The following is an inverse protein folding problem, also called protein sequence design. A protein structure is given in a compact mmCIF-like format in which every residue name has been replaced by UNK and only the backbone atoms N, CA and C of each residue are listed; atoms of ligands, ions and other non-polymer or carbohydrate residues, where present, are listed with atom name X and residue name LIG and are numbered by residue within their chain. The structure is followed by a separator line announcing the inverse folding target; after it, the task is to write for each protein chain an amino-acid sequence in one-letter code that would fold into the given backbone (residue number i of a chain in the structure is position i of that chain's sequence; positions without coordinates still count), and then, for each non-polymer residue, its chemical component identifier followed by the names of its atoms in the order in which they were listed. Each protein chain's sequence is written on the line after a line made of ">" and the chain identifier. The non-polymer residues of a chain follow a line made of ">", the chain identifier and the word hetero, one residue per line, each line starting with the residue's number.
data_IF_831250234155
#
_entry.id   IF_831250234155
#
_cell.length_a   1.000
_cell.length_b   1.000
_cell.length_c   1.000
_cell.angle_alpha   90.00
_cell.angle_beta   90.00
_cell.angle_gamma   90.00
#
_symmetry.space_group_name_H-M   'P 1'
#
loop_
_entity.id
_entity.type
_entity.pdbx_description
1 polymer ?
#
# COMPACT_ATOMS: atom_id res chain seq x y z
N UNK A 1 77.13 -27.73 -33.11
CA UNK A 1 76.20 -27.65 -32.48
C UNK A 1 75.17 -27.85 -31.84
N UNK A 2 74.70 -27.38 -31.53
CA UNK A 2 73.46 -27.30 -30.13
C UNK A 2 72.81 -26.09 -30.17
N UNK A 3 71.51 -25.93 -30.71
CA UNK A 3 70.28 -26.15 -30.51
C UNK A 3 69.76 -24.52 -29.16
N UNK A 4 69.68 -23.76 -30.03
CA UNK A 4 69.21 -22.44 -29.73
C UNK A 4 67.32 -22.34 -30.08
N UNK A 5 66.46 -23.31 -29.34
CA UNK A 5 65.31 -23.40 -30.08
C UNK A 5 64.16 -23.60 -28.53
N UNK A 6 64.37 -23.17 -27.60
CA UNK A 6 63.57 -23.58 -26.41
C UNK A 6 62.76 -22.50 -26.31
N UNK A 7 63.09 -21.08 -26.57
CA UNK A 7 62.56 -19.98 -26.26
C UNK A 7 61.52 -19.47 -26.60
N UNK A 8 61.04 -19.43 -27.91
CA UNK A 8 60.10 -18.89 -28.74
C UNK A 8 58.13 -19.71 -28.42
N UNK A 9 59.21 -21.23 -28.14
CA UNK A 9 57.99 -22.16 -27.92
C UNK A 9 56.75 -21.50 -26.82
N UNK A 10 58.22 -21.51 -25.59
CA UNK A 10 57.88 -21.18 -23.95
C UNK A 10 56.75 -19.39 -24.42
N UNK A 11 57.34 -18.60 -25.29
CA UNK A 11 57.04 -17.31 -25.15
C UNK A 11 55.65 -17.33 -25.58
N UNK A 12 55.38 -18.38 -26.66
CA UNK A 12 53.73 -18.52 -27.40
C UNK A 12 52.99 -19.07 -26.17
N UNK A 13 53.58 -20.17 -25.35
CA UNK A 13 52.56 -20.24 -24.69
C UNK A 13 51.95 -19.80 -23.50
N UNK A 14 52.95 -18.91 -23.01
CA UNK A 14 52.81 -17.53 -21.60
C UNK A 14 51.93 -16.67 -22.52
N UNK A 15 51.84 -16.49 -23.60
CA UNK A 15 51.33 -15.26 -24.17
C UNK A 15 49.86 -15.76 -24.62
N UNK A 16 49.87 -16.97 -24.86
CA UNK A 16 48.29 -17.84 -25.15
C UNK A 16 47.42 -18.23 -23.54
N UNK A 17 48.18 -18.40 -22.59
CA UNK A 17 47.44 -18.64 -20.99
C UNK A 17 47.47 -17.25 -20.12
N UNK A 18 48.39 -15.67 -20.79
CA UNK A 18 47.73 -14.81 -20.49
C UNK A 18 46.42 -14.33 -20.87
N UNK A 19 46.05 -14.52 -22.20
CA UNK A 19 44.70 -14.37 -23.33
C UNK A 19 43.61 -14.88 -22.86
N UNK A 20 43.77 -16.21 -22.30
CA UNK A 20 42.94 -16.84 -21.57
C UNK A 20 42.61 -16.57 -20.39
N UNK A 21 43.62 -15.74 -19.46
CA UNK A 21 43.59 -15.45 -18.05
C UNK A 21 43.00 -14.12 -18.27
N UNK A 22 43.11 -12.86 -19.15
CA UNK A 22 42.17 -11.82 -19.40
C UNK A 22 41.01 -12.11 -19.65
N UNK A 23 40.42 -12.99 -20.73
CA UNK A 23 39.39 -13.32 -21.22
C UNK A 23 38.35 -13.86 -19.98
N UNK A 24 39.35 -14.98 -19.20
CA UNK A 24 38.49 -15.36 -18.00
C UNK A 24 37.88 -13.81 -17.21
N UNK A 25 38.94 -13.22 -16.26
CA UNK A 25 38.91 -11.85 -15.64
C UNK A 25 38.02 -11.32 -16.48
N UNK A 26 37.75 -10.89 -17.73
CA UNK A 26 36.47 -9.93 -18.22
C UNK A 26 35.07 -11.21 -17.72
N UNK A 27 35.26 -12.26 -17.91
CA UNK A 27 34.04 -12.87 -17.62
C UNK A 27 33.21 -12.90 -16.57
N UNK A 28 34.42 -13.21 -15.72
CA UNK A 28 34.27 -12.90 -13.58
C UNK A 28 33.49 -11.23 -13.67
N UNK A 29 34.06 -10.24 -14.43
CA UNK A 29 33.81 -9.20 -13.97
C UNK A 29 32.18 -8.73 -14.65
N UNK A 30 31.71 -9.36 -15.78
CA UNK A 30 30.97 -9.54 -16.50
C UNK A 30 29.84 -10.12 -15.16
N UNK A 31 30.19 -11.25 -14.94
CA UNK A 31 29.33 -12.08 -13.72
C UNK A 31 29.01 -11.33 -12.36
N UNK A 32 30.03 -10.79 -12.09
CA UNK A 32 29.95 -9.73 -10.80
C UNK A 32 29.24 -8.94 -10.77
N UNK A 33 28.91 -7.93 -12.16
CA UNK A 33 27.60 -6.94 -12.06
C UNK A 33 26.85 -7.72 -12.55
N UNK A 34 26.23 -8.51 -13.35
CA UNK A 34 25.11 -9.10 -13.37
C UNK A 34 24.29 -9.70 -11.78
N UNK A 35 25.48 -10.05 -11.22
CA UNK A 35 25.40 -10.69 -9.92
C UNK A 35 24.73 -9.77 -8.99
N UNK A 36 25.09 -8.43 -9.14
CA UNK A 36 25.30 -7.16 -8.19
C UNK A 36 23.83 -7.02 -8.51
N UNK A 37 23.56 -6.32 -10.20
CA UNK A 37 22.41 -6.83 -10.46
C UNK A 37 20.91 -7.05 -9.62
N UNK A 38 21.10 -8.82 -10.24
CA UNK A 38 20.47 -9.05 -9.79
C UNK A 38 20.10 -9.54 -7.88
N UNK A 39 20.70 -8.82 -7.24
CA UNK A 39 20.93 -8.54 -6.20
C UNK A 39 20.01 -7.24 -5.43
N UNK A 40 20.27 -6.39 -6.40
CA UNK A 40 19.70 -5.07 -6.47
C UNK A 40 18.47 -5.41 -6.38
N UNK A 41 18.12 -6.37 -7.95
CA UNK A 41 16.48 -6.52 -8.31
C UNK A 41 15.76 -7.39 -7.07
N UNK A 42 16.63 -7.70 -6.61
CA UNK A 42 15.85 -9.10 -5.76
C UNK A 42 15.75 -8.42 -4.02
N UNK A 43 16.42 -7.33 -3.64
CA UNK A 43 15.89 -6.36 -2.33
C UNK A 43 14.93 -5.13 -3.06
N UNK A 44 14.69 -4.86 -4.00
CA UNK A 44 14.07 -4.14 -4.44
C UNK A 44 12.56 -4.59 -4.01
N UNK A 45 12.58 -6.12 -5.17
CA UNK A 45 11.35 -6.80 -5.10
C UNK A 45 10.68 -6.88 -3.77
N UNK A 46 11.83 -7.59 -3.10
CA UNK A 46 11.08 -7.73 -1.52
C UNK A 46 10.63 -7.12 -0.96
N UNK A 47 11.32 -5.82 -1.06
CA UNK A 47 10.83 -4.53 0.13
C UNK A 47 9.36 -4.03 -0.73
N UNK A 48 9.29 -4.34 -2.18
CA UNK A 48 7.83 -3.86 -2.69
C UNK A 48 6.95 -4.89 -2.46
N UNK A 49 7.20 -6.43 -2.74
CA UNK A 49 6.00 -7.47 -2.33
C UNK A 49 5.94 -6.91 -0.39
N UNK A 50 6.31 -6.69 0.41
CA UNK A 50 6.39 -6.58 1.63
C UNK A 50 5.19 -5.75 1.90
N UNK A 51 5.92 -4.05 1.28
CA UNK A 51 4.45 -3.45 1.07
C UNK A 51 3.52 -3.78 0.28
N UNK A 52 3.23 -4.65 -0.63
CA UNK A 52 2.26 -4.72 -1.58
C UNK A 52 1.31 -5.50 -0.67
N UNK A 53 1.74 -6.49 0.20
CA UNK A 53 1.35 -7.36 1.00
C UNK A 53 0.54 -6.39 2.07
N UNK A 54 1.24 -6.19 2.98
CA UNK A 54 0.63 -4.70 3.90
C UNK A 54 -0.77 -4.06 3.04
N UNK A 55 -0.41 -3.22 2.00
CA UNK A 55 -1.58 -2.62 1.13
C UNK A 55 -2.74 -3.40 0.41
N UNK A 56 -2.56 -4.18 0.25
CA UNK A 56 -3.41 -5.38 -0.23
C UNK A 56 -4.23 -5.76 0.86
N UNK A 57 -3.67 -6.42 2.45
CA UNK A 57 -4.35 -6.86 3.80
C UNK A 57 -5.23 -5.76 3.88
N UNK A 58 -4.75 -4.66 3.90
CA UNK A 58 -5.67 -3.06 4.33
C UNK A 58 -6.63 -2.89 3.92
N UNK A 59 -6.46 -2.53 2.13
CA UNK A 59 -7.45 -2.57 1.60
C UNK A 59 -8.36 -3.36 1.00
N UNK A 60 -8.40 -5.19 1.42
CA UNK A 60 -9.32 -5.06 1.81
C UNK A 60 -10.06 -5.44 3.21
N UNK A 61 -9.79 -5.39 3.73
CA UNK A 61 -10.09 -4.77 5.47
C UNK A 61 -10.96 -3.40 5.20
N UNK A 62 -10.26 -2.36 4.92
CA UNK A 62 -11.00 -1.19 4.37
C UNK A 62 -12.42 -1.57 3.67
N UNK A 63 -12.20 -1.88 2.73
CA UNK A 63 -13.44 -2.37 1.93
C UNK A 63 -14.54 -3.08 2.42
N UNK A 64 -14.36 -3.94 3.51
CA UNK A 64 -15.28 -4.90 4.56
C UNK A 64 -15.90 -4.07 5.13
N UNK A 65 -14.85 -2.52 5.82
CA UNK A 65 -14.80 -1.92 6.90
C UNK A 65 -16.32 -1.08 5.98
N UNK A 66 -16.03 -0.44 4.85
CA UNK A 66 -17.14 0.08 4.17
C UNK A 66 -18.07 -0.26 4.45
N UNK A 67 -18.30 -1.60 3.20
CA UNK A 67 -19.83 -2.14 3.29
C UNK A 67 -20.39 -2.42 4.85
N UNK A 68 -19.49 -2.38 5.74
CA UNK A 68 -20.28 -2.74 7.16
C UNK A 68 -20.73 -1.21 7.48
N UNK A 69 -20.22 -0.11 7.33
CA UNK A 69 -20.71 1.29 7.62
C UNK A 69 -22.39 1.46 6.97
N UNK A 70 -21.94 0.37 5.58
CA UNK A 70 -23.47 0.53 5.05
C UNK A 70 -24.56 0.59 5.10
N UNK A 71 -24.49 -1.16 6.37
CA UNK A 71 -25.46 -1.52 6.80
C UNK A 71 -25.55 -1.01 8.16
N UNK A 72 -24.74 -0.46 8.77
CA UNK A 72 -24.96 0.60 9.58
C UNK A 72 -25.36 1.68 9.74
N UNK A 73 -25.61 2.25 8.43
CA UNK A 73 -26.48 2.90 7.91
C UNK A 73 -28.04 2.80 7.57
N UNK A 74 -28.35 1.47 7.03
CA UNK A 74 -29.87 0.82 7.06
C UNK A 74 -30.06 0.66 8.42
N UNK A 75 -29.10 0.40 9.51
CA UNK A 75 -30.16 0.69 11.02
C UNK A 75 -30.26 1.87 11.63
N UNK A 76 -29.60 2.92 10.96
CA UNK A 76 -30.03 4.10 11.51
C UNK A 76 -31.26 4.58 10.68
N UNK A 77 -31.25 4.22 9.47
CA UNK A 77 -32.45 4.66 8.50
C UNK A 77 -34.12 3.84 9.48
N UNK A 78 -33.64 2.08 9.33
CA UNK A 78 -34.70 1.61 10.65
C UNK A 78 -34.81 1.95 12.19
N UNK A 79 -34.53 2.49 12.41
CA UNK A 79 -34.23 3.39 14.00
C UNK A 79 -35.54 4.76 13.58
N UNK A 80 -35.35 5.52 12.20
CA UNK A 80 -35.99 6.79 12.23
C UNK A 80 -37.08 6.35 12.16
N UNK A 81 -37.40 5.43 10.92
CA UNK A 81 -38.74 5.46 10.67
C UNK A 81 -39.68 4.25 11.99
N UNK A 82 -39.02 3.66 12.83
CA UNK A 82 -39.54 3.07 13.90
C UNK A 82 -39.81 4.22 14.71
N UNK A 83 -39.36 5.19 14.90
CA UNK A 83 -39.16 6.49 15.70
C UNK A 83 -40.64 6.97 15.43
N UNK A 84 -40.65 7.70 13.98
CA UNK A 84 -41.85 8.14 13.31
C UNK A 84 -43.14 6.92 13.87
N UNK A 85 -42.75 5.93 13.58
CA UNK A 85 -44.10 5.24 13.84
C UNK A 85 -44.38 5.34 15.43
N UNK A 86 -43.79 5.52 16.27
CA UNK A 86 -43.97 5.30 17.74
C UNK A 86 -43.38 4.51 18.13
N UNK A 87 -42.91 3.54 17.47
CA UNK A 87 -43.14 1.97 17.85
C UNK A 87 -41.54 1.67 18.78
N UNK A 88 -41.87 1.08 19.65
CA UNK A 88 -40.20 0.82 20.68
C UNK A 88 -39.11 0.42 20.16
N UNK A 89 -37.68 1.24 20.05
CA UNK A 89 -36.53 0.46 19.20
C UNK A 89 -35.92 0.45 20.23
N UNK A 90 -35.85 0.26 21.54
CA UNK A 90 -34.64 -0.06 22.71
C UNK A 90 -33.69 -1.10 22.35
N UNK A 91 -34.22 -2.44 21.75
CA UNK A 91 -33.62 -3.02 21.30
C UNK A 91 -32.60 -2.82 20.26
N UNK A 92 -33.16 -1.82 18.98
CA UNK A 92 -31.97 -1.72 17.79
C UNK A 92 -31.26 -0.61 18.48
N UNK A 93 -31.78 0.59 19.06
CA UNK A 93 -31.06 1.51 20.00
C UNK A 93 -29.51 0.87 20.59
N UNK A 94 -29.70 -0.44 21.48
CA UNK A 94 -28.90 -1.44 21.77
C UNK A 94 -27.67 -2.10 21.06
N UNK A 95 -28.34 -2.47 19.97
CA UNK A 95 -27.84 -2.39 18.90
C UNK A 95 -26.53 -1.82 18.18
N UNK A 96 -27.37 -0.66 18.05
CA UNK A 96 -26.11 0.36 17.62
C UNK A 96 -25.39 0.87 18.43
N UNK A 97 -25.37 1.26 19.28
CA UNK A 97 -24.48 1.56 20.26
C UNK A 97 -23.23 0.52 20.60
N UNK A 98 -23.61 -1.17 20.51
CA UNK A 98 -22.35 -2.35 20.44
C UNK A 98 -22.11 -1.80 19.20
N UNK A 99 -22.66 -1.58 17.80
CA UNK A 99 -21.87 -1.28 16.40
C UNK A 99 -21.24 -0.34 16.81
N UNK A 100 -21.45 1.23 17.19
CA UNK A 100 -20.24 2.09 17.55
C UNK A 100 -19.27 2.04 18.37
N UNK A 101 -19.29 1.22 19.68
CA UNK A 101 -18.16 0.79 20.61
C UNK A 101 -17.61 -0.34 19.49
N UNK A 102 -17.69 -1.15 18.21
CA UNK A 102 -16.89 -1.87 17.65
C UNK A 102 -16.50 -0.62 16.95
N UNK A 103 -16.43 -0.04 16.11
CA UNK A 103 -15.97 0.65 15.43
C UNK A 103 -14.94 1.43 15.87
N UNK A 104 -15.57 1.90 17.44
CA UNK A 104 -14.98 2.68 18.23
C UNK A 104 -12.92 2.11 18.59
N UNK A 105 -13.28 0.83 18.72
CA UNK A 105 -12.80 -0.47 19.19
C UNK A 105 -11.52 -0.26 18.12
N UNK A 106 -11.65 -0.35 16.80
CA UNK A 106 -10.99 -0.52 15.58
C UNK A 106 -10.50 0.96 15.60
N UNK A 107 -10.62 2.09 16.32
CA UNK A 107 -10.64 3.18 15.88
C UNK A 107 -11.21 4.41 14.60
N UNK A 108 -12.49 3.45 13.83
CA UNK A 108 -13.09 4.50 13.08
C UNK A 108 -14.19 4.85 14.13
N UNK A 109 -13.95 6.08 13.46
CA UNK A 109 -15.01 7.13 14.40
C UNK A 109 -15.42 8.36 13.27
N UNK A 110 -16.78 8.73 13.79
CA UNK A 110 -17.89 9.37 12.81
C UNK A 110 -16.52 10.93 12.52
N UNK A 111 -16.94 11.60 11.56
CA UNK A 111 -16.42 12.43 10.58
C UNK A 111 -17.39 13.97 11.79
N UNK A 112 -16.86 14.07 12.29
CA UNK A 112 -17.48 15.73 12.94
C UNK A 112 -17.35 16.82 12.12
N UNK A 113 -18.67 16.62 10.99
CA UNK A 113 -18.70 17.44 9.96
C UNK A 113 -19.59 18.92 9.88
N UNK A 114 -20.87 18.79 10.74
CA UNK A 114 -21.52 19.83 11.06
C UNK A 114 -20.67 21.24 11.50
N UNK A 115 -20.82 22.09 11.24
CA UNK A 115 -20.17 24.01 11.37
C UNK A 115 -18.83 23.91 11.06
N UNK A 116 -17.98 23.01 10.48
CA UNK A 116 -16.87 23.00 9.81
C UNK A 116 -16.59 23.43 8.58
N UNK A 117 -15.42 23.89 8.73
CA UNK A 117 -15.23 24.02 6.81
C UNK A 117 -15.16 23.10 6.25
N UNK A 118 -15.79 23.15 4.69
CA UNK A 118 -15.71 21.87 3.79
C UNK A 118 -14.15 21.70 3.44
N UNK A 119 -14.08 20.34 3.26
CA UNK A 119 -12.49 19.71 3.27
C UNK A 119 -12.93 18.56 1.88
N UNK A 120 -12.02 18.32 0.71
CA UNK A 120 -12.65 17.86 -0.37
C UNK A 120 -11.85 16.48 0.43
N UNK A 121 -10.97 16.01 1.42
CA UNK A 121 -10.28 14.72 1.87
C UNK A 121 -11.44 14.19 2.59
N UNK A 122 -12.43 14.75 3.50
CA UNK A 122 -13.15 14.32 4.91
C UNK A 122 -14.84 14.17 4.01
N UNK A 123 -14.90 15.61 3.00
CA UNK A 123 -16.36 15.39 3.44
C UNK A 123 -16.63 15.62 1.46
N UNK A 124 -17.82 15.14 1.31
CA UNK A 124 -18.44 15.33 -0.04
C UNK A 124 -19.72 16.13 -0.02
N UNK A 125 -19.67 16.84 -1.33
CA UNK A 125 -20.44 18.22 -1.00
C UNK A 125 -21.54 17.23 -2.05
N UNK A 126 -22.45 17.54 -1.91
CA UNK A 126 -23.71 17.06 -2.45
C UNK A 126 -25.05 18.45 -3.00
N UNK A 127 -24.94 19.29 -2.53
CA UNK A 127 -26.10 20.41 -2.72
C UNK A 127 -24.94 21.46 -1.96
N UNK A 128 -25.76 23.28 -1.96
CA UNK A 128 -25.16 24.18 -1.27
C UNK A 128 -26.26 24.99 -0.71
N UNK A 129 -26.70 24.97 0.15
CA UNK A 129 -27.80 26.08 0.62
C UNK A 129 -27.17 27.53 0.80
N UNK A 130 -27.89 28.28 0.78
CA UNK A 130 -27.34 29.42 1.33
C UNK A 130 -28.40 29.84 2.54
N UNK A 131 -27.31 30.35 3.93
CA UNK A 131 -27.56 30.51 4.97
C UNK A 131 -27.21 31.71 5.15
N UNK A 132 -27.76 32.69 5.83
CA UNK A 132 -27.09 34.24 6.20
C UNK A 132 -26.24 34.19 7.43
N UNK A 133 -26.72 32.34 8.35
CA UNK A 133 -26.45 32.50 9.51
C UNK A 133 -24.96 31.98 9.52
N UNK A 134 -24.31 31.40 8.43
CA UNK A 134 -23.56 31.05 8.50
C UNK A 134 -22.18 31.24 7.56
N UNK A 135 -21.17 31.08 7.81
CA UNK A 135 -19.82 31.57 6.86
C UNK A 135 -19.53 30.49 5.77
N UNK A 136 -18.89 31.50 4.25
CA UNK A 136 -19.38 31.07 3.26
C UNK A 136 -18.39 29.45 3.36
N UNK A 137 -18.86 28.18 2.45
CA UNK A 137 -18.08 27.06 2.06
C UNK A 137 -17.78 26.69 4.05
N UNK A 138 -18.81 26.53 4.73
CA UNK A 138 -19.04 25.43 6.24
C UNK A 138 -20.14 24.79 5.94
N UNK A 139 -19.84 23.65 6.19
CA UNK A 139 -21.19 22.41 6.06
C UNK A 139 -22.34 22.58 7.21
#
# INVERSE_FOLDING_TARGET
>A
METNVPSKKSEQTVEELSKLLDLEKQKVFQFEEKLKHVLADFQNLSRKTQSDIEHGVNSKINQFMLDFIKIYDDFIRAKDVLSESKINADGLNSILKNMESLLEKYNVTPIEALGEIFNPNFHEAISIVSDSALDDNTI
#
